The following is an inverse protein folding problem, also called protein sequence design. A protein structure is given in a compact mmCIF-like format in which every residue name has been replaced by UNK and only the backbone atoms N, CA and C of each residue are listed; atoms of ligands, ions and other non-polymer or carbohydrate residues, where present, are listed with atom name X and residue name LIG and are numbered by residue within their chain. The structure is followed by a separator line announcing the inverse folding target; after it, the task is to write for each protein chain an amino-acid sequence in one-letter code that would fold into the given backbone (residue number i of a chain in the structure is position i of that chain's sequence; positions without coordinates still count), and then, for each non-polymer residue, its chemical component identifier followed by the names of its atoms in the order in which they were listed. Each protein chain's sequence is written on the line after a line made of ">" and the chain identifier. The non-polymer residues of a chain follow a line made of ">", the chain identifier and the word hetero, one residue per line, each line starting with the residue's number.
data_IF_620862330839
#
_entry.id   IF_620862330839
#
_cell.length_a   1.000
_cell.length_b   1.000
_cell.length_c   1.000
_cell.angle_alpha   90.00
_cell.angle_beta   90.00
_cell.angle_gamma   90.00
#
_symmetry.space_group_name_H-M   'P 1'
#
loop_
_entity.id
_entity.type
_entity.pdbx_description
1 polymer ?
#
# COMPACT_ATOMS: atom_id res chain seq x y z
N UNK A 1 -13.77 4.43 17.43
CA UNK A 1 -12.83 4.08 16.45
C UNK A 1 -13.04 5.23 15.47
N UNK A 2 -12.31 5.59 15.12
CA UNK A 2 -12.42 6.76 13.76
C UNK A 2 -12.21 5.84 12.56
N UNK A 3 -13.57 5.53 11.37
CA UNK A 3 -13.63 5.10 10.59
C UNK A 3 -12.57 4.94 9.32
N UNK A 4 -11.53 6.16 9.78
CA UNK A 4 -10.18 6.58 8.65
C UNK A 4 -8.85 4.78 9.04
N UNK A 5 -9.46 4.15 10.25
CA UNK A 5 -9.04 3.50 10.48
C UNK A 5 -9.80 1.92 10.06
N UNK A 6 -10.77 1.59 9.36
CA UNK A 6 -11.57 0.48 9.12
C UNK A 6 -11.47 0.72 7.47
N UNK A 7 -11.15 -0.36 7.18
CA UNK A 7 -11.11 -1.01 5.42
C UNK A 7 -11.82 -1.79 5.13
N UNK A 8 -12.96 -1.99 4.11
CA UNK A 8 -13.56 -2.82 3.89
C UNK A 8 -12.97 -3.40 2.34
N UNK A 9 -12.55 -4.92 2.63
CA UNK A 9 -12.18 -5.65 1.59
C UNK A 9 -13.17 -6.77 1.48
N UNK A 10 -13.25 -7.02 -0.01
CA UNK A 10 -14.71 -7.76 -0.56
C UNK A 10 -15.89 -7.85 0.49
N UNK A 11 -16.49 -6.55 1.26
CA UNK A 11 -17.56 -6.49 1.80
C UNK A 11 -17.72 -6.78 3.33
N UNK A 12 -16.68 -7.16 3.52
CA UNK A 12 -16.00 -7.08 4.85
C UNK A 12 -15.05 -6.04 5.67
N UNK A 13 -15.53 -5.75 6.90
CA UNK A 13 -14.59 -4.57 7.52
C UNK A 13 -13.56 -5.31 8.22
N UNK A 14 -12.33 -4.60 8.20
CA UNK A 14 -11.01 -5.20 8.68
C UNK A 14 -10.45 -3.82 9.45
N UNK A 15 -10.04 -3.70 10.88
CA UNK A 15 -9.28 -2.58 11.27
C UNK A 15 -7.96 -2.48 10.99
N UNK A 16 -7.26 -1.21 10.46
CA UNK A 16 -5.90 -1.20 10.18
C UNK A 16 -4.89 -1.42 12.10
N UNK A 17 -3.95 -1.71 11.83
CA UNK A 17 -3.13 -1.64 13.34
C UNK A 17 -2.42 -0.86 13.61
N UNK A 18 -2.38 0.64 12.76
CA UNK A 18 -2.47 1.82 13.48
C UNK A 18 -4.54 2.59 14.11
N UNK A 19 -5.10 1.86 13.80
CA UNK A 19 -6.19 1.98 14.44
C UNK A 19 -6.31 1.20 16.18
N UNK A 20 -5.26 0.14 16.01
CA UNK A 20 -5.83 -0.42 17.15
C UNK A 20 -4.56 -0.42 18.39
N UNK A 21 -3.52 0.54 17.39
CA UNK A 21 -2.74 1.22 18.73
C UNK A 21 -2.98 2.66 19.22
N UNK A 22 -4.06 3.42 18.38
CA UNK A 22 -4.75 4.53 18.73
C UNK A 22 -5.31 4.57 19.67
N UNK A 23 -6.26 3.32 19.62
CA UNK A 23 -7.52 2.56 20.33
C UNK A 23 -6.63 2.19 21.85
N UNK A 24 -5.55 1.41 21.83
CA UNK A 24 -4.62 1.18 23.27
C UNK A 24 -4.74 2.24 23.82
N UNK A 25 -3.54 3.25 23.05
CA UNK A 25 -2.74 4.55 23.45
C UNK A 25 -4.39 5.38 24.61
N UNK A 26 -5.83 5.56 23.44
CA UNK A 26 -6.57 6.17 24.09
C UNK A 26 -7.32 5.18 25.17
N UNK A 27 -7.23 4.02 25.84
CA UNK A 27 -7.93 3.19 26.40
C UNK A 27 -7.16 3.17 27.66
N UNK A 28 -5.75 3.94 27.99
CA UNK A 28 -5.07 3.51 29.08
C UNK A 28 -3.86 2.17 28.90
N UNK A 29 -3.72 1.74 27.57
CA UNK A 29 -2.77 1.04 27.41
C UNK A 29 -1.35 1.68 27.62
N UNK A 30 -0.53 0.78 28.34
CA UNK A 30 1.01 1.25 28.73
C UNK A 30 1.99 0.27 28.29
N UNK A 31 1.92 -0.90 27.80
CA UNK A 31 3.04 -1.72 27.44
C UNK A 31 2.55 -2.61 26.12
N UNK A 32 3.47 -3.19 26.04
CA UNK A 32 3.23 -3.63 24.76
C UNK A 32 4.80 -4.70 24.57
N UNK A 33 4.68 -6.09 25.01
CA UNK A 33 5.73 -6.98 24.78
C UNK A 33 5.43 -8.46 23.59
N UNK A 34 6.71 -8.33 23.37
CA UNK A 34 6.84 -9.69 22.45
C UNK A 34 7.87 -10.84 22.81
N UNK A 35 6.95 -12.00 22.60
CA UNK A 35 7.93 -13.06 23.18
C UNK A 35 8.08 -14.14 22.08
N UNK A 36 8.82 -14.41 21.35
CA UNK A 36 9.25 -15.76 20.29
C UNK A 36 8.79 -16.93 20.59
N UNK A 37 8.04 -17.66 20.44
CA UNK A 37 8.46 -19.39 20.96
C UNK A 37 8.64 -20.09 20.85
N UNK A 38 9.09 -20.82 21.70
CA UNK A 38 10.12 -22.36 21.46
C UNK A 38 10.14 -22.94 20.34
N UNK A 39 8.57 -22.97 19.51
CA UNK A 39 7.79 -23.72 18.51
C UNK A 39 7.98 -22.73 17.10
N UNK A 40 9.03 -21.82 17.48
CA UNK A 40 9.25 -21.04 16.39
C UNK A 40 10.24 -21.41 15.65
N UNK A 41 10.47 -20.97 13.81
CA UNK A 41 11.33 -21.70 13.24
C UNK A 41 11.72 -20.72 12.16
N UNK A 42 12.71 -20.33 11.67
CA UNK A 42 12.96 -19.24 10.60
C UNK A 42 12.44 -19.52 9.26
N UNK A 43 11.07 -20.68 9.16
CA UNK A 43 10.28 -21.04 8.07
C UNK A 43 9.06 -20.61 8.85
N UNK A 44 8.82 -20.66 10.01
CA UNK A 44 7.41 -20.78 10.53
C UNK A 44 8.00 -19.53 11.81
N UNK A 45 8.07 -18.97 11.77
CA UNK A 45 8.33 -17.76 13.12
C UNK A 45 6.60 -17.77 13.72
N UNK A 46 7.11 -17.73 15.50
CA UNK A 46 5.85 -17.62 15.95
C UNK A 46 6.22 -16.87 17.19
N UNK A 47 5.27 -15.80 17.26
CA UNK A 47 5.09 -15.10 18.50
C UNK A 47 4.12 -15.04 19.26
N UNK A 48 4.16 -14.50 20.71
CA UNK A 48 2.90 -14.32 21.44
C UNK A 48 3.39 -12.91 22.00
N UNK A 49 2.39 -12.35 21.59
CA UNK A 49 2.03 -10.41 22.31
C UNK A 49 1.48 -10.20 23.34
N UNK A 50 1.97 -9.69 24.21
CA UNK A 50 1.58 -9.49 25.51
C UNK A 50 1.35 -7.68 26.01
N UNK A 51 -0.41 -7.71 25.96
CA UNK A 51 -0.35 -5.48 25.82
C UNK A 51 -0.89 -5.62 27.21
N UNK A 52 -0.64 -4.38 28.24
CA UNK A 52 -0.92 -4.17 29.54
C UNK A 52 -1.57 -2.85 29.77
N UNK A 53 -2.38 -2.72 30.29
CA UNK A 53 -2.62 -0.88 30.68
C UNK A 53 -3.97 -1.20 31.74
N UNK A 54 -5.07 -0.34 31.89
CA UNK A 54 -5.54 -0.08 32.65
C UNK A 54 -6.94 -1.16 32.62
N UNK A 55 -6.73 -1.77 31.60
CA UNK A 55 -7.97 -2.78 31.00
C UNK A 55 -7.35 -3.96 31.44
N UNK A 56 -6.39 -4.25 32.50
CA UNK A 56 -5.50 -5.55 32.58
C UNK A 56 -4.45 -5.94 31.44
N UNK A 57 -4.17 -6.90 32.02
CA UNK A 57 -3.07 -7.99 30.87
C UNK A 57 -4.25 -8.88 29.75
N UNK A 58 -3.29 -8.62 28.88
CA UNK A 58 -4.38 -9.41 27.55
C UNK A 58 -3.21 -10.10 26.28
N UNK A 59 -3.49 -11.21 25.89
CA UNK A 59 -2.28 -11.51 24.70
C UNK A 59 -2.77 -12.11 23.71
N UNK A 60 -2.11 -12.15 22.68
CA UNK A 60 -2.01 -12.56 21.08
C UNK A 60 -1.15 -13.43 20.67
N UNK A 61 -1.58 -14.37 20.02
CA UNK A 61 -0.56 -15.38 19.13
C UNK A 61 -0.34 -15.02 17.35
N UNK A 62 0.56 -15.01 16.95
CA UNK A 62 0.96 -14.27 15.19
C UNK A 62 1.75 -15.68 14.53
N UNK A 63 1.57 -15.87 13.99
CA UNK A 63 2.59 -16.87 13.03
C UNK A 63 2.74 -16.72 11.55
N UNK A 64 4.13 -16.47 11.34
CA UNK A 64 4.16 -16.28 10.02
C UNK A 64 4.89 -17.34 8.73
N UNK A 65 4.07 -18.36 7.47
CA UNK A 65 4.71 -19.20 6.87
C UNK A 65 4.66 -18.87 5.38
N UNK A 66 5.10 -19.72 4.60
CA UNK A 66 4.87 -19.63 2.98
C UNK A 66 3.10 -19.98 2.72
N UNK A 67 2.57 -20.11 3.64
CA UNK A 67 1.26 -20.40 2.55
C UNK A 67 0.21 -19.25 3.29
N UNK A 68 1.00 -18.63 4.44
CA UNK A 68 -0.18 -17.79 5.05
C UNK A 68 0.53 -16.09 4.76
N UNK A 69 1.56 -15.63 4.35
CA UNK A 69 2.09 -14.23 3.47
C UNK A 69 2.54 -14.93 2.36
N UNK A 70 2.18 -13.34 1.51
CA UNK A 70 2.67 -13.43 -0.01
C UNK A 70 4.33 -13.68 -0.37
N UNK A 71 4.77 -13.97 -1.74
CA UNK A 71 6.22 -13.77 -2.19
C UNK A 71 6.77 -12.19 -1.78
N UNK A 72 6.04 -11.20 -1.68
CA UNK A 72 6.60 -9.79 -1.35
C UNK A 72 7.85 -9.77 0.38
N UNK A 73 6.21 -10.40 1.13
CA UNK A 73 6.44 -10.37 2.49
C UNK A 73 7.32 -11.46 3.05
N UNK A 74 7.16 -12.54 2.24
CA UNK A 74 8.03 -13.91 2.75
C UNK A 74 9.16 -13.47 2.87
N UNK A 75 10.60 -12.95 2.60
CA UNK A 75 11.50 -12.03 3.22
C UNK A 75 11.01 -11.36 4.80
N UNK A 76 9.82 -11.11 5.23
CA UNK A 76 10.16 -10.42 6.56
C UNK A 76 8.78 -11.01 7.58
N UNK A 77 8.83 -12.33 7.05
CA UNK A 77 7.93 -13.43 8.07
C UNK A 77 8.05 -12.97 9.48
N UNK A 78 9.28 -13.14 10.13
CA UNK A 78 9.86 -12.97 11.50
C UNK A 78 8.82 -11.88 12.20
N UNK A 79 8.87 -10.31 10.82
CA UNK A 79 8.40 -8.97 11.16
C UNK A 79 6.59 -9.12 11.34
N UNK A 80 6.29 -9.80 10.52
CA UNK A 80 4.94 -10.13 10.02
C UNK A 80 4.30 -11.22 11.06
N UNK A 81 4.59 -11.99 12.05
CA UNK A 81 4.12 -12.87 12.56
C UNK A 81 4.05 -12.51 13.90
N UNK A 82 5.27 -11.10 14.41
CA UNK A 82 5.34 -9.84 15.41
C UNK A 82 4.26 -9.46 15.31
N UNK A 83 3.83 -9.01 14.33
CA UNK A 83 2.91 -7.88 13.81
C UNK A 83 1.41 -8.68 14.23
N UNK A 84 0.83 -9.80 13.38
CA UNK A 84 -0.16 -10.33 13.81
C UNK A 84 -0.29 -10.97 15.48
N UNK A 85 0.85 -11.02 16.00
CA UNK A 85 0.50 -11.34 17.58
C UNK A 85 0.40 -10.03 18.34
N UNK A 86 0.84 -8.87 18.20
CA UNK A 86 0.54 -7.80 18.60
C UNK A 86 -0.85 -7.21 18.47
N UNK A 87 -0.73 -7.31 16.79
CA UNK A 87 -2.71 -7.13 16.10
C UNK A 87 -3.84 -7.76 16.97
N UNK A 88 -3.64 -9.14 17.36
CA UNK A 88 -4.58 -10.32 18.34
C UNK A 88 -4.71 -9.39 19.75
N UNK A 89 -3.71 -9.28 20.31
CA UNK A 89 -3.26 -8.94 21.85
C UNK A 89 -4.40 -7.44 21.47
N UNK A 90 -3.52 -6.35 21.03
CA UNK A 90 -4.84 -5.60 20.91
C UNK A 90 -6.36 -5.12 21.00
N UNK A 91 -6.51 -6.03 19.76
CA UNK A 91 -7.90 -6.63 19.83
C UNK A 91 -8.74 -6.52 21.21
N UNK A 92 -8.04 -7.89 21.77
CA UNK A 92 -8.31 -8.30 22.81
C UNK A 92 -8.91 -6.61 23.97
N UNK A 93 -7.71 -6.32 24.37
CA UNK A 93 -7.45 -4.81 24.90
C UNK A 93 -8.63 -4.58 24.47
N UNK A 94 -8.96 -3.83 23.43
CA UNK A 94 -9.84 -2.59 22.53
C UNK A 94 -10.97 -3.62 23.16
N UNK A 95 -11.04 -4.51 22.90
CA UNK A 95 -12.74 -5.16 22.71
C UNK A 95 -13.46 -4.98 21.10
N UNK A 96 -12.35 -5.10 20.30
CA UNK A 96 -12.66 -5.20 18.73
C UNK A 96 -12.89 -6.59 18.41
N UNK A 97 -14.01 -6.53 17.91
CA UNK A 97 -14.22 -8.10 17.27
C UNK A 97 -13.98 -8.03 15.75
N UNK A 98 -13.75 -7.42 15.22
CA UNK A 98 -13.45 -6.99 13.86
C UNK A 98 -11.42 -8.00 13.44
N UNK A 99 -11.20 -8.50 12.75
CA UNK A 99 -10.25 -8.96 12.05
C UNK A 99 -9.05 -7.82 11.87
N UNK A 100 -7.72 -7.57 12.26
CA UNK A 100 -6.74 -6.71 11.75
C UNK A 100 -6.68 -6.83 10.20
N UNK A 101 -6.38 -5.84 9.70
CA UNK A 101 -5.74 -6.27 8.29
C UNK A 101 -4.16 -7.12 7.67
N UNK A 102 -3.82 -6.80 9.03
CA UNK A 102 -2.64 -7.80 9.29
C UNK A 102 -2.40 -9.25 9.09
N UNK A 103 -3.83 -9.61 10.43
CA UNK A 103 -3.88 -11.31 10.68
C UNK A 103 -4.64 -11.86 9.28
N UNK A 104 -4.72 -10.79 7.91
CA UNK A 104 -5.57 -11.84 6.76
C UNK A 104 -4.26 -12.74 6.38
N UNK A 105 -4.36 -13.48 6.32
CA UNK A 105 -3.64 -14.76 5.38
C UNK A 105 -3.49 -14.48 4.25
N UNK A 106 -2.94 -14.23 3.27
CA UNK A 106 -3.35 -14.09 1.95
C UNK A 106 -3.20 -15.17 0.67
N UNK A 107 -4.36 -15.94 1.65
CA UNK A 107 -4.84 -17.16 0.54
C UNK A 107 -6.29 -16.99 -0.47
N UNK A 108 -6.48 -16.13 -0.36
CA UNK A 108 -8.00 -15.13 -1.12
C UNK A 108 -8.09 -14.24 -1.21
N UNK A 109 -6.29 -13.35 -1.59
CA UNK A 109 -6.65 -12.22 -2.07
C UNK A 109 -6.35 -12.43 -3.69
N UNK A 110 -7.06 -12.85 -4.87
CA UNK A 110 -6.97 -13.14 -6.02
C UNK A 110 -7.85 -11.29 -5.80
N UNK A 111 -6.60 -10.49 -5.85
CA UNK A 111 -6.82 -9.29 -5.57
C UNK A 111 -7.94 -9.24 -7.70
N UNK A 112 -9.07 -8.32 -7.62
CA UNK A 112 -8.82 -7.13 -8.32
C UNK A 112 -7.72 -6.47 -8.07
N UNK A 113 -7.13 -5.90 -8.37
CA UNK A 113 -6.06 -5.03 -8.36
C UNK A 113 -6.73 -3.74 -8.72
N UNK A 114 -7.25 -3.34 -7.86
CA UNK A 114 -7.82 -1.75 -7.66
C UNK A 114 -6.40 -1.45 -6.96
N UNK A 115 -5.94 -0.74 -7.84
CA UNK A 115 -4.57 0.10 -7.72
C UNK A 115 -5.29 0.91 -6.30
N UNK A 116 -3.83 0.67 -5.71
CA UNK A 116 -4.09 1.80 -4.42
C UNK A 116 -3.84 3.07 -5.51
N UNK A 117 -4.46 3.93 -5.50
CA UNK A 117 -4.39 5.26 -6.14
C UNK A 117 -3.16 5.66 -5.90
N UNK A 118 -2.26 5.37 -6.24
CA UNK A 118 -0.85 6.60 -6.20
C UNK A 118 -1.14 7.78 -6.35
N UNK A 119 -1.15 8.48 -5.20
CA UNK A 119 -2.13 9.73 -5.09
C UNK A 119 -1.82 10.72 -6.33
N UNK A 120 -3.56 10.88 -7.22
CA UNK A 120 -3.16 11.61 -8.29
C UNK A 120 -2.35 12.63 -8.34
N UNK A 121 -1.34 12.33 -9.25
CA UNK A 121 -0.03 12.87 -9.74
C UNK A 121 -0.93 13.39 -11.27
N UNK A 122 -1.44 14.70 -10.68
CA UNK A 122 -1.93 15.52 -11.78
C UNK A 122 -1.42 14.96 -13.01
N UNK A 123 -1.69 14.54 -13.92
CA UNK A 123 -1.01 14.09 -14.98
C UNK A 123 0.00 15.39 -15.32
N UNK A 124 1.29 15.60 -15.60
CA UNK A 124 1.81 17.38 -16.25
C UNK A 124 1.25 16.96 -17.63
N UNK A 125 1.31 18.48 -18.39
CA UNK A 125 0.59 18.56 -19.50
C UNK A 125 1.63 17.78 -20.28
N UNK A 126 2.89 17.61 -20.05
CA UNK A 126 4.08 16.43 -20.73
C UNK A 126 3.63 15.10 -20.65
N UNK A 127 3.06 15.01 -19.56
CA UNK A 127 2.97 13.45 -19.42
C UNK A 127 1.47 13.21 -20.46
N UNK A 128 0.43 13.96 -20.42
CA UNK A 128 -0.22 13.96 -21.52
C UNK A 128 -0.16 13.83 -22.97
N UNK A 129 0.87 14.79 -23.09
CA UNK A 129 1.50 14.94 -24.84
C UNK A 129 2.18 13.44 -24.86
N UNK A 130 2.95 12.75 -23.66
CA UNK A 130 3.82 11.43 -24.59
C UNK A 130 3.29 10.87 -24.46
N UNK A 131 1.33 10.42 -23.77
CA UNK A 131 0.18 9.71 -23.64
C UNK A 131 -0.19 9.88 -25.04
N UNK A 132 -1.05 11.22 -25.55
CA UNK A 132 -1.58 11.15 -27.06
C UNK A 132 -0.74 10.83 -27.87
N UNK A 133 0.71 11.13 -28.20
CA UNK A 133 1.78 10.96 -29.03
C UNK A 133 2.29 9.11 -29.42
N UNK A 134 2.19 8.81 -28.05
CA UNK A 134 2.09 7.38 -28.12
C UNK A 134 0.57 6.29 -28.71
N UNK A 135 -0.12 7.15 -28.72
CA UNK A 135 -1.28 6.41 -29.33
C UNK A 135 -1.41 6.60 -30.57
N UNK A 136 -0.89 7.87 -31.03
CA UNK A 136 -0.51 8.10 -32.88
C UNK A 136 0.36 7.02 -33.07
N UNK A 137 0.97 6.03 -32.27
CA UNK A 137 2.28 5.19 -32.57
C UNK A 137 3.43 5.76 -33.34
N UNK A 138 3.26 6.91 -32.40
CA UNK A 138 5.05 7.97 -32.89
C UNK A 138 5.54 7.70 -32.02
N UNK A 139 7.15 7.45 -31.83
CA UNK A 139 8.38 6.45 -31.55
C UNK A 139 9.14 7.66 -31.16
N UNK A 140 9.11 8.53 -31.79
CA UNK A 140 10.26 9.80 -31.88
C UNK A 140 10.04 11.27 -31.68
N UNK A 141 10.65 12.18 -30.35
CA UNK A 141 9.78 13.43 -31.04
C UNK A 141 10.04 13.96 -31.71
N UNK A 142 11.06 13.74 -32.82
CA UNK A 142 11.45 14.54 -34.10
C UNK A 142 10.27 14.17 -34.72
N UNK A 143 9.49 12.84 -35.51
CA UNK A 143 8.88 12.58 -35.88
C UNK A 143 6.81 12.72 -35.19
N UNK A 144 7.32 13.16 -33.88
CA UNK A 144 6.09 13.99 -33.14
C UNK A 144 6.12 15.15 -33.58
N UNK A 145 7.03 16.04 -34.03
CA UNK A 145 6.79 17.74 -33.99
C UNK A 145 6.23 17.35 -35.49
N UNK A 146 7.07 17.15 -36.34
CA UNK A 146 7.03 17.12 -37.41
C UNK A 146 5.71 16.87 -38.00
N UNK A 147 4.94 16.01 -37.41
CA UNK A 147 2.87 15.32 -37.25
C UNK A 147 2.75 16.61 -36.58
N UNK A 148 2.72 17.54 -35.70
CA UNK A 148 2.25 18.26 -35.05
C UNK A 148 2.55 20.01 -35.78
N UNK A 149 3.67 20.30 -36.17
CA UNK A 149 4.02 21.14 -36.63
C UNK A 149 3.96 21.59 -38.26
N UNK A 150 3.46 20.07 -38.99
CA UNK A 150 3.98 20.27 -40.40
C UNK A 150 4.95 20.63 -40.88
N UNK A 151 5.88 20.57 -39.51
CA UNK A 151 7.81 21.41 -40.60
C UNK A 151 8.80 19.96 -40.18
N UNK A 152 9.71 19.87 -41.41
CA UNK A 152 10.93 19.15 -41.06
C UNK A 152 11.72 20.56 -40.12
N UNK A 153 12.06 20.37 -39.31
CA UNK A 153 12.78 20.92 -38.31
C UNK A 153 13.07 20.66 -36.89
N UNK A 154 14.26 20.56 -36.27
CA UNK A 154 14.77 20.37 -35.04
C UNK A 154 14.47 21.39 -33.72
N UNK A 155 12.75 21.71 -33.66
CA UNK A 155 13.03 22.06 -32.08
C UNK A 155 12.81 21.64 -30.91
N UNK A 156 13.01 20.49 -30.87
CA UNK A 156 13.97 19.97 -29.32
C UNK A 156 13.92 18.28 -29.72
N UNK A 157 15.42 18.30 -29.22
CA UNK A 157 15.74 16.76 -29.38
C UNK A 157 15.17 15.21 -28.31
N UNK A 158 14.60 16.24 -27.47
CA UNK A 158 14.19 15.13 -26.21
C UNK A 158 12.59 15.86 -25.44
N UNK A 159 11.73 14.80 -24.83
CA UNK A 159 10.88 15.08 -24.67
C UNK A 159 11.20 15.91 -23.24
N UNK A 160 12.22 16.06 -22.69
CA UNK A 160 12.46 16.46 -21.63
C UNK A 160 12.81 17.88 -21.78
N UNK A 161 12.89 18.97 -22.88
CA UNK A 161 13.15 19.97 -23.53
C UNK A 161 11.83 20.75 -23.60
N UNK A 162 10.96 20.33 -23.44
CA UNK A 162 9.26 20.90 -23.72
C UNK A 162 8.94 21.55 -22.42
N UNK A 163 8.79 22.67 -22.50
CA UNK A 163 8.58 23.32 -21.13
C UNK A 163 6.44 22.66 -21.07
N UNK A 164 6.12 22.79 -19.70
CA UNK A 164 4.89 22.87 -19.66
C UNK A 164 4.07 23.49 -20.33
N UNK A 165 4.30 24.61 -20.15
CA UNK A 165 3.23 25.54 -21.11
C UNK A 165 3.30 25.20 -22.94
N UNK A 166 4.66 24.74 -23.55
CA UNK A 166 4.79 24.34 -24.76
C UNK A 166 4.10 23.04 -25.09
N UNK A 167 4.10 21.89 -24.05
CA UNK A 167 3.35 20.81 -23.99
C UNK A 167 1.92 21.47 -23.96
N UNK A 168 1.51 22.04 -23.49
CA UNK A 168 -0.40 22.32 -23.16
C UNK A 168 -0.64 22.96 -24.54
N UNK A 169 0.36 23.50 -24.94
CA UNK A 169 -0.04 24.30 -26.57
C UNK A 169 -0.07 22.86 -27.62
N UNK A 170 0.97 22.38 -27.31
CA UNK A 170 1.31 21.03 -28.54
C UNK A 170 0.35 20.03 -28.27
N UNK A 171 -0.48 20.25 -27.47
CA UNK A 171 -1.25 19.25 -27.11
C UNK A 171 -3.12 19.35 -27.61
N UNK A 172 -2.97 20.87 -27.48
CA UNK A 172 -4.05 21.53 -28.62
C UNK A 172 -3.74 21.20 -30.13
N UNK A 173 -2.80 20.76 -30.90
CA UNK A 173 -2.85 20.90 -31.62
C UNK A 173 -2.63 19.20 -32.65
N UNK A 174 -2.64 18.55 -31.42
CA UNK A 174 -2.91 16.93 -31.37
C UNK A 174 -4.37 16.44 -31.79
N UNK A 175 -4.38 16.59 -33.07
CA UNK A 175 -6.17 16.47 -33.71
C UNK A 175 -6.08 14.53 -33.74
#
# INVERSE_FOLDING_TARGET
>A
MDKKFIMNIQGKEFVKFEGLLAEFHSNGGKKIDTIELETSTSEEPKFKAIVSGEKGEFSGHGDANTSNVNTMIAKHKYRMAETRAIARALRWYNNIGMCSVDELGEGNNKEEKKEVSKPKILKTNLDKLKDAIKAKKITTVKTAMSYIFGVQGDVFDKFEDISEEQAKDLLTKIK
#
